data_IF_420724419075
#
_entry.id   IF_420724419075
#
_cell.length_a   1.000
_cell.length_b   1.000
_cell.length_c   1.000
_cell.angle_alpha   90.00
_cell.angle_beta   90.00
_cell.angle_gamma   90.00
#
_symmetry.space_group_name_H-M   'P 1'
#
loop_
_entity.id
_entity.type
_entity.pdbx_description
1 polymer ?
#
# COMPACT_ATOMS: atom_id res chain seq x y z
N UNK A 1 6.12 37.61 2.79
CA UNK A 1 6.91 36.10 3.31
C UNK A 1 6.51 35.43 2.21
N UNK A 2 7.55 35.43 0.92
CA UNK A 2 7.31 34.40 -0.64
C UNK A 2 7.73 33.03 0.05
N UNK A 3 6.49 32.47 -0.23
CA UNK A 3 6.65 30.68 -0.14
C UNK A 3 7.69 30.15 -1.18
N UNK A 4 8.75 29.87 -0.84
CA UNK A 4 9.40 29.28 -1.76
C UNK A 4 9.00 27.81 -2.46
N UNK A 5 8.17 27.89 -3.44
CA UNK A 5 7.84 26.62 -3.74
C UNK A 5 8.83 25.98 -4.72
N UNK A 6 9.31 24.38 -3.76
CA UNK A 6 10.35 23.94 -3.99
C UNK A 6 10.03 23.30 -5.38
N UNK A 7 10.56 24.18 -6.39
CA UNK A 7 10.48 23.47 -7.55
C UNK A 7 11.80 23.38 -8.05
N UNK A 8 11.99 21.88 -7.84
CA UNK A 8 12.89 20.95 -8.01
C UNK A 8 12.13 19.23 -8.19
N UNK A 9 11.59 19.29 -9.52
CA UNK A 9 10.71 18.41 -9.77
C UNK A 9 11.82 17.13 -11.06
N UNK A 10 13.06 17.56 -9.78
CA UNK A 10 13.90 15.84 -10.50
C UNK A 10 13.14 15.03 -10.31
N UNK A 11 12.50 14.48 -10.90
CA UNK A 11 11.96 12.52 -11.01
C UNK A 11 12.77 12.20 -9.59
N UNK A 12 11.82 11.73 -8.82
CA UNK A 12 11.89 11.23 -7.49
C UNK A 12 12.35 9.77 -8.14
N UNK A 13 13.22 9.71 -8.35
CA UNK A 13 13.69 7.77 -9.16
C UNK A 13 14.12 7.18 -7.86
N UNK A 14 13.56 6.93 -6.37
CA UNK A 14 13.99 6.30 -4.95
C UNK A 14 12.97 4.74 -5.08
N UNK A 15 12.12 5.14 -5.80
CA UNK A 15 11.27 3.63 -6.26
C UNK A 15 12.32 2.58 -7.42
N UNK A 16 12.31 3.57 -8.49
CA UNK A 16 13.09 2.79 -9.36
C UNK A 16 14.71 1.86 -8.82
N UNK A 17 14.96 2.69 -7.95
CA UNK A 17 16.58 2.73 -7.56
C UNK A 17 16.31 1.43 -6.10
N UNK A 18 15.30 1.64 -5.69
CA UNK A 18 14.92 0.45 -4.20
C UNK A 18 14.72 -0.74 -4.94
N UNK A 19 13.56 -0.65 -6.06
CA UNK A 19 13.90 -2.16 -6.71
C UNK A 19 14.90 -2.35 -7.39
N UNK A 20 15.97 -1.75 -8.07
CA UNK A 20 17.29 -2.45 -8.53
C UNK A 20 17.94 -2.50 -7.47
N UNK A 21 18.05 -2.13 -6.79
CA UNK A 21 18.88 -2.93 -5.31
C UNK A 21 17.83 -4.46 -4.46
N UNK A 22 16.94 -4.61 -4.52
CA UNK A 22 16.41 -4.88 -3.87
C UNK A 22 16.47 -6.66 -4.62
N UNK A 23 16.58 -6.54 -5.94
CA UNK A 23 16.82 -7.88 -6.36
C UNK A 23 18.05 -8.86 -6.17
N UNK A 24 19.15 -7.82 -5.78
CA UNK A 24 20.90 -8.00 -5.37
C UNK A 24 20.57 -7.95 -3.75
N UNK A 25 19.98 -7.65 -3.10
CA UNK A 25 20.55 -7.60 -1.57
C UNK A 25 19.85 -8.69 -0.73
N UNK A 26 20.03 -9.26 0.08
CA UNK A 26 18.68 -10.03 1.03
C UNK A 26 18.38 -9.20 1.52
N UNK A 27 16.97 -9.65 2.05
CA UNK A 27 16.18 -8.48 3.52
C UNK A 27 16.93 -8.55 4.68
N UNK A 28 17.85 -9.22 5.01
CA UNK A 28 18.18 -9.11 6.61
C UNK A 28 19.57 -8.36 6.27
N UNK A 29 20.27 -7.43 5.54
CA UNK A 29 20.94 -6.58 5.42
C UNK A 29 20.69 -5.02 5.82
N UNK A 30 21.57 -4.80 6.55
CA UNK A 30 20.84 -3.47 7.40
C UNK A 30 21.85 -2.67 6.82
N UNK A 31 21.65 -1.99 6.09
CA UNK A 31 22.77 -0.38 5.09
C UNK A 31 21.87 0.28 5.33
N UNK A 32 22.73 1.26 5.62
CA UNK A 32 22.16 3.21 5.83
C UNK A 32 21.71 3.96 4.71
N UNK A 33 22.29 3.19 3.07
CA UNK A 33 21.80 4.20 2.09
C UNK A 33 20.69 3.02 1.84
N UNK A 34 20.41 2.03 2.18
CA UNK A 34 18.72 0.63 1.84
C UNK A 34 17.76 1.88 2.84
N UNK A 35 18.47 2.04 4.20
CA UNK A 35 17.17 2.87 4.93
C UNK A 35 16.93 4.18 4.63
N UNK A 36 17.80 5.05 3.98
CA UNK A 36 17.72 6.21 3.53
C UNK A 36 16.28 5.86 2.20
N UNK A 37 16.92 5.13 1.35
CA UNK A 37 15.97 5.06 -0.05
C UNK A 37 14.48 4.68 0.93
N UNK A 38 14.42 3.28 1.25
CA UNK A 38 13.34 2.90 2.11
C UNK A 38 12.34 4.42 3.10
N UNK A 39 13.07 5.17 3.66
CA UNK A 39 12.27 6.24 3.80
C UNK A 39 11.89 7.40 3.00
N UNK A 40 12.71 7.38 1.96
CA UNK A 40 12.14 8.24 0.79
C UNK A 40 10.89 7.63 -0.08
N UNK A 41 11.08 6.59 0.07
CA UNK A 41 9.80 5.91 -1.26
C UNK A 41 8.69 5.64 -0.10
N UNK A 42 8.84 5.12 1.40
CA UNK A 42 7.68 5.18 2.37
C UNK A 42 6.72 6.91 2.37
N UNK A 43 7.90 7.79 2.31
CA UNK A 43 7.29 8.75 2.12
C UNK A 43 6.55 9.93 1.07
N UNK A 44 6.45 8.77 0.13
CA UNK A 44 5.47 8.65 -1.00
C UNK A 44 4.28 8.30 -0.96
N UNK A 45 3.43 8.59 -1.14
CA UNK A 45 1.72 7.71 -1.23
C UNK A 45 1.94 6.63 -2.27
N UNK A 46 1.74 5.19 -1.93
CA UNK A 46 1.94 4.31 -3.05
C UNK A 46 1.47 4.64 -4.37
N UNK A 47 -0.28 5.40 -4.15
CA UNK A 47 -1.21 5.60 -5.34
C UNK A 47 -0.42 6.56 -6.42
N UNK A 48 0.55 7.54 -5.78
CA UNK A 48 1.33 8.76 -6.71
C UNK A 48 2.50 7.56 -7.40
N UNK A 49 2.76 6.50 -7.00
CA UNK A 49 3.84 6.08 -7.61
C UNK A 49 3.38 5.14 -8.46
N UNK A 50 3.65 5.86 -10.23
CA UNK A 50 3.18 4.78 -11.45
C UNK A 50 3.19 3.13 -11.40
N UNK A 51 2.51 2.23 -11.88
CA UNK A 51 2.84 0.71 -11.74
C UNK A 51 4.00 0.66 -12.74
N UNK A 52 4.64 -0.09 -12.11
CA UNK A 52 6.23 -0.30 -12.89
C UNK A 52 7.24 0.26 -12.26
N UNK A 53 7.06 1.61 -12.05
CA UNK A 53 8.77 2.02 -10.88
C UNK A 53 8.48 1.15 -9.96
N UNK A 54 8.15 0.62 -9.23
CA UNK A 54 8.29 -0.09 -8.07
C UNK A 54 8.17 -1.30 -8.26
N UNK A 55 8.97 -2.39 -8.87
CA UNK A 55 8.54 -3.84 -8.45
C UNK A 55 8.09 -4.76 -7.55
N UNK A 56 7.88 -6.21 -7.60
CA UNK A 56 7.25 -6.83 -6.37
C UNK A 56 8.45 -6.97 -5.26
N UNK A 57 9.55 -7.32 -5.74
CA UNK A 57 11.11 -7.26 -4.70
C UNK A 57 11.55 -5.89 -4.11
N UNK A 58 10.89 -4.59 -4.87
CA UNK A 58 11.32 -3.68 -4.06
C UNK A 58 9.88 -3.12 -3.04
N UNK A 59 8.67 -3.67 -3.60
CA UNK A 59 7.70 -3.25 -2.48
C UNK A 59 7.99 -4.51 -1.29
N UNK A 60 7.90 -5.87 -1.40
CA UNK A 60 8.17 -6.65 -0.29
C UNK A 60 9.80 -6.11 0.54
N UNK A 61 10.54 -5.26 0.15
CA UNK A 61 11.98 -5.43 0.65
C UNK A 61 10.37 -3.38 1.70
N UNK A 62 10.64 -2.69 0.90
CA UNK A 62 9.60 -1.74 1.38
C UNK A 62 9.16 -1.99 2.69
N UNK A 63 8.16 -2.93 2.44
CA UNK A 63 6.78 -3.28 3.43
C UNK A 63 7.58 -3.85 4.70
N UNK A 64 8.82 -4.70 4.46
CA UNK A 64 9.30 -5.52 5.52
C UNK A 64 9.65 -4.94 6.36
N UNK A 65 10.68 -3.54 5.50
CA UNK A 65 11.07 -2.69 6.68
C UNK A 65 10.45 -1.80 7.84
N UNK A 66 8.68 -1.61 6.92
CA UNK A 66 8.39 -0.88 7.55
C UNK A 66 7.03 -1.17 8.48
N UNK A 67 6.46 -2.40 8.16
CA UNK A 67 5.67 -3.10 9.03
C UNK A 67 6.65 -3.31 10.42
N UNK A 68 5.43 -3.18 11.29
CA UNK A 68 5.69 -2.99 12.84
C UNK A 68 6.66 -1.50 13.24
N UNK A 69 7.64 -1.19 12.60
CA UNK A 69 8.34 -0.44 13.07
C UNK A 69 7.59 0.83 13.20
N UNK A 70 8.47 1.61 14.36
CA UNK A 70 8.22 3.30 14.69
C UNK A 70 8.77 4.13 13.18
N UNK A 71 8.93 3.44 12.02
CA UNK A 71 9.26 4.53 10.91
C UNK A 71 7.85 5.25 10.05
N UNK A 72 7.96 6.35 9.17
CA UNK A 72 7.29 7.13 9.08
C UNK A 72 6.60 6.67 7.78
N UNK A 73 5.08 6.07 7.25
CA UNK A 73 4.39 5.78 6.13
C UNK A 73 3.31 6.55 5.33
N UNK A 74 3.61 6.94 4.07
CA UNK A 74 2.33 7.81 3.78
C UNK A 74 1.17 7.33 3.57
N UNK A 75 0.86 5.91 3.04
CA UNK A 75 -0.08 4.87 2.62
C UNK A 75 -0.96 4.28 3.39
N UNK A 76 -1.91 3.96 3.89
CA UNK A 76 -2.98 3.59 4.30
C UNK A 76 -2.97 2.31 3.98
N UNK A 77 -3.28 1.37 4.41
CA UNK A 77 -3.02 -0.48 4.53
C UNK A 77 -3.78 -0.80 3.68
N UNK A 78 -5.07 -0.27 3.34
CA UNK A 78 -6.36 -0.53 2.34
C UNK A 78 -4.96 -0.22 0.94
N UNK A 79 -4.99 0.88 0.86
CA UNK A 79 -4.08 1.29 -0.18
C UNK A 79 -2.62 0.38 -0.67
N UNK A 80 -2.24 0.04 0.58
CA UNK A 80 -1.02 -1.11 0.60
C UNK A 80 -1.38 -2.14 -0.31
N UNK A 81 -2.82 -2.73 0.09
CA UNK A 81 -3.14 -3.75 -0.44
C UNK A 81 -3.77 -3.44 -2.06
N UNK A 82 -4.18 -2.66 -2.30
CA UNK A 82 -4.34 -1.83 -3.37
C UNK A 82 -3.27 -1.74 -4.46
N UNK A 83 -2.31 -1.44 -4.18
CA UNK A 83 -1.06 -1.10 -4.98
C UNK A 83 -0.19 -2.75 -5.04
N UNK A 84 -0.48 -3.36 -4.33
CA UNK A 84 0.46 -5.00 -4.18
C UNK A 84 -1.08 -5.55 -4.72
N UNK A 85 -2.06 -5.75 -5.26
CA UNK A 85 -2.93 -6.22 -6.16
C UNK A 85 -2.99 -5.89 -7.40
N UNK A 86 -2.76 -5.03 -7.56
CA UNK A 86 -2.56 -4.39 -9.26
C UNK A 86 -1.25 -4.42 -9.45
N UNK A 87 -0.09 -4.33 -9.01
CA UNK A 87 1.17 -4.61 -8.84
C UNK A 87 1.25 -5.96 -9.66
N UNK A 88 0.52 -7.40 -8.79
CA UNK A 88 0.69 -8.66 -8.98
C UNK A 88 -0.22 -8.80 -10.55
N UNK A 89 -1.22 -8.16 -10.79
CA UNK A 89 -2.03 -8.29 -11.69
C UNK A 89 -1.19 -8.01 -13.02
N UNK A 90 -0.34 -6.89 -13.11
CA UNK A 90 0.49 -6.10 -14.06
C UNK A 90 1.63 -7.76 -14.45
N UNK A 91 1.97 -7.90 -13.33
CA UNK A 91 2.87 -8.81 -14.14
C UNK A 91 2.50 -10.29 -14.64
N UNK A 92 1.05 -10.62 -14.44
CA UNK A 92 0.03 -11.98 -14.98
C UNK A 92 0.04 -11.63 -16.79
N UNK A 93 -1.12 -9.69 -16.56
CA UNK A 93 -1.40 -9.56 -17.51
C UNK A 93 -1.89 -8.17 -17.96
N UNK A 94 -1.75 -7.58 -18.86
CA UNK A 94 -2.59 -6.26 -18.89
C UNK A 94 -4.36 -5.76 -19.00
N UNK A 95 -4.87 -7.52 -19.06
CA UNK A 95 -6.15 -7.45 -18.79
C UNK A 95 -6.28 -7.97 -17.60
N UNK A 96 -5.46 -8.42 -16.69
CA UNK A 96 -5.61 -8.68 -15.05
C UNK A 96 -5.47 -7.11 -14.54
N UNK A 97 -4.57 -6.53 -14.89
CA UNK A 97 -4.14 -5.40 -14.86
C UNK A 97 -5.72 -4.39 -14.74
N UNK A 98 -5.86 -4.13 -15.82
CA UNK A 98 -7.15 -3.45 -15.96
C UNK A 98 -8.72 -3.69 -15.44
N UNK A 99 -8.65 -4.69 -15.24
CA UNK A 99 -9.78 -5.54 -14.43
C UNK A 99 -9.80 -5.29 -12.62
N UNK A 100 -8.27 -5.14 -12.28
CA UNK A 100 -8.31 -4.49 -10.72
C UNK A 100 -8.01 -3.24 -10.38
N UNK A 101 -8.02 -2.94 -11.58
CA UNK A 101 -7.84 -1.38 -11.27
C UNK A 101 -9.28 -0.87 -10.93
N UNK A 102 -10.19 -1.62 -12.27
CA UNK A 102 -11.78 -1.10 -12.19
C UNK A 102 -12.23 -1.78 -10.99
N UNK A 103 -11.86 -2.25 -10.05
CA UNK A 103 -12.31 -3.36 -8.80
C UNK A 103 -11.93 -2.69 -7.91
N UNK A 104 -10.88 -2.07 -7.66
CA UNK A 104 -10.40 -1.50 -6.42
C UNK A 104 -9.84 0.24 -6.43
N UNK A 105 -10.80 0.86 -5.94
CA UNK A 105 -11.32 1.99 -6.05
C UNK A 105 -10.01 2.71 -4.96
N UNK A 106 -9.81 4.23 -5.32
CA UNK A 106 -8.92 4.06 -4.37
C UNK A 106 -9.78 4.90 -3.01
N UNK A 107 -8.95 4.89 -2.11
CA UNK A 107 -9.92 5.56 -0.63
C UNK A 107 -10.81 6.90 -1.29
N UNK A 108 -10.51 7.71 -1.36
CA UNK A 108 -11.00 8.78 -2.40
C UNK A 108 -12.33 8.66 -3.26
N UNK A 109 -11.88 7.83 -4.06
CA UNK A 109 -13.14 7.08 -4.62
C UNK A 109 -14.29 6.83 -3.61
N UNK A 110 -13.60 5.86 -3.02
CA UNK A 110 -14.78 5.39 -1.53
C UNK A 110 -15.33 5.98 -1.05
N UNK A 111 -14.52 7.03 -0.44
CA UNK A 111 -15.27 8.22 0.23
C UNK A 111 -16.08 8.96 -0.95
N UNK A 112 -16.08 9.03 -2.24
CA UNK A 112 -16.78 10.10 -2.76
C UNK A 112 -18.50 9.02 -2.95
N UNK A 113 -18.12 7.84 -3.03
CA UNK A 113 -19.42 7.01 -3.54
C UNK A 113 -20.24 6.31 -2.07
N UNK A 114 -19.51 6.43 -1.01
CA UNK A 114 -20.41 6.34 0.35
C UNK A 114 -21.14 7.71 0.41
N UNK A 115 -20.92 9.05 0.00
CA UNK A 115 -21.71 9.95 -0.22
C UNK A 115 -22.95 9.91 -1.46
N UNK A 116 -22.64 9.03 -2.33
CA UNK A 116 -23.69 9.02 -3.52
C UNK A 116 -23.91 7.70 -3.43
N UNK A 117 -25.23 7.40 -3.02
CA UNK A 117 -26.18 6.12 -2.93
C UNK A 117 -25.52 4.81 -4.02
N UNK A 118 -25.12 4.17 -3.60
CA UNK A 118 -24.53 2.30 -4.28
C UNK A 118 -24.77 1.90 -5.39
N UNK A 119 -24.14 2.36 -6.71
CA UNK A 119 -24.35 1.10 -8.00
C UNK A 119 -24.18 -0.10 -7.31
N UNK A 120 -24.84 -0.81 -7.25
CA UNK A 120 -24.68 -2.30 -7.82
C UNK A 120 -23.79 -2.82 -8.95
N UNK A 121 -22.50 -3.59 -9.33
CA UNK A 121 -22.39 -4.36 -10.31
C UNK A 121 -21.98 -5.53 -9.73
N UNK A 122 -23.01 -6.25 -10.75
CA UNK A 122 -23.40 -7.61 -10.30
C UNK A 122 -22.08 -8.47 -11.15
N UNK A 123 -21.51 -8.32 -11.97
CA UNK A 123 -20.75 -8.50 -12.86
C UNK A 123 -19.44 -9.68 -12.18
N UNK A 124 -19.72 -10.08 -11.74
CA UNK A 124 -18.36 -11.26 -10.67
C UNK A 124 -17.37 -11.66 -11.69
N UNK A 125 -16.58 -10.63 -12.10
CA UNK A 125 -15.41 -10.93 -13.29
C UNK A 125 -14.13 -11.72 -12.37
N UNK A 126 -13.82 -13.08 -12.79
CA UNK A 126 -12.61 -13.97 -12.61
C UNK A 126 -11.82 -13.17 -12.71
N UNK A 127 -10.96 -13.30 -11.65
CA UNK A 127 -9.44 -12.69 -11.20
C UNK A 127 -8.89 -14.17 -11.52
N UNK A 128 -7.50 -14.03 -12.39
CA UNK A 128 -6.45 -15.24 -12.93
C UNK A 128 -5.85 -15.72 -11.00
N UNK A 129 -6.25 -17.08 -10.74
CA UNK A 129 -5.41 -16.97 -9.84
C UNK A 129 -3.97 -17.03 -9.64
N UNK A 130 -3.37 -16.87 -10.89
CA UNK A 130 -2.18 -16.59 -10.83
C UNK A 130 -1.74 -15.41 -10.18
N UNK A 131 -3.06 -14.29 -9.97
CA UNK A 131 -2.75 -12.85 -9.27
C UNK A 131 -2.24 -13.18 -8.08
N UNK A 132 -3.39 -14.11 -7.89
CA UNK A 132 -2.87 -14.81 -6.52
C UNK A 132 -1.59 -15.17 -5.77
N UNK A 133 -1.39 -16.67 -6.51
CA UNK A 133 0.28 -16.84 -6.29
C UNK A 133 1.04 -15.41 -6.55
N UNK A 134 1.11 -14.23 -7.57
CA UNK A 134 2.23 -13.37 -7.70
C UNK A 134 1.42 -12.47 -6.35
N UNK A 135 0.51 -12.63 -5.94
CA UNK A 135 0.46 -11.57 -4.75
C UNK A 135 0.98 -11.98 -3.15
N UNK A 136 0.89 -13.41 -2.91
CA UNK A 136 1.22 -14.19 -1.78
C UNK A 136 2.66 -13.71 -1.08
N UNK A 137 3.69 -13.84 -1.96
CA UNK A 137 4.74 -12.98 -0.82
C UNK A 137 4.59 -11.68 -0.65
N UNK A 138 3.67 -10.81 -0.85
CA UNK A 138 3.26 -9.36 -0.11
C UNK A 138 2.45 -9.32 0.99
N UNK A 139 1.18 -10.61 0.47
CA UNK A 139 0.14 -10.71 1.76
C UNK A 139 0.56 -10.41 3.23
N UNK A 140 1.64 -11.48 3.53
CA UNK A 140 2.17 -11.76 5.15
C UNK A 140 2.90 -10.01 5.43
N UNK A 141 2.80 -9.11 4.48
CA UNK A 141 3.55 -8.26 5.13
C UNK A 141 2.03 -6.93 5.04
N UNK A 142 0.99 -7.05 4.94
CA UNK A 142 0.11 -6.58 4.90
C UNK A 142 -0.85 -6.80 5.95
N UNK A 143 -1.19 -5.31 6.84
CA UNK A 143 -1.72 -5.91 8.23
C UNK A 143 -3.26 -5.48 7.90
N UNK A 144 -4.26 -6.19 7.32
CA UNK A 144 -5.85 -6.43 6.97
C UNK A 144 -6.53 -5.74 8.28
N UNK A 145 -5.90 -6.19 9.98
CA UNK A 145 -6.55 -5.20 10.94
C UNK A 145 -6.90 -4.02 10.64
N UNK A 146 -6.03 -3.22 10.03
CA UNK A 146 -5.91 -2.20 10.12
C UNK A 146 -7.29 -1.44 8.91
N UNK A 147 -7.28 -2.20 8.12
CA UNK A 147 -8.43 -2.09 6.96
C UNK A 147 -9.99 -2.21 7.10
N UNK A 148 -10.46 -1.43 7.21
CA UNK A 148 -11.89 -0.80 7.80
C UNK A 148 -12.35 -2.01 7.01
N UNK A 149 -13.38 -2.88 8.29
CA UNK A 149 -14.56 -3.72 8.28
C UNK A 149 -15.63 -3.61 6.43
N UNK A 150 -16.17 -2.60 6.41
CA UNK A 150 -16.29 -2.95 5.24
C UNK A 150 -15.92 -2.89 3.94
N UNK A 151 -14.63 -2.02 3.85
CA UNK A 151 -13.40 -2.35 2.75
C UNK A 151 -13.56 -3.93 2.23
N UNK A 152 -12.87 -3.96 3.89
CA UNK A 152 -13.09 -5.84 3.97
C UNK A 152 -14.27 -6.90 3.11
N UNK A 153 -15.40 -6.09 3.28
CA UNK A 153 -16.12 -6.88 3.58
C UNK A 153 -16.57 -6.93 1.91
N UNK A 154 -16.75 -5.73 1.34
CA UNK A 154 -17.80 -5.44 0.29
C UNK A 154 -16.66 -5.05 -1.25
N UNK A 155 -15.17 -4.87 -0.86
CA UNK A 155 -14.48 -4.88 -1.79
C UNK A 155 -13.46 -5.76 -1.61
N UNK A 156 -12.62 -6.16 -0.61
CA UNK A 156 -11.59 -7.47 -0.48
C UNK A 156 -12.05 -8.88 -0.79
N UNK A 157 -13.30 -9.35 0.24
CA UNK A 157 -13.34 -10.78 -0.10
C UNK A 157 -13.46 -11.11 -1.07
N UNK A 158 -14.89 -10.52 -1.73
CA UNK A 158 -15.14 -10.98 -3.24
C UNK A 158 -14.17 -10.96 -4.31
N UNK A 159 -13.18 -10.78 -3.96
CA UNK A 159 -12.00 -10.41 -5.18
C UNK A 159 -11.13 -12.10 -5.50
N UNK A 160 -11.61 -12.91 -3.95
CA UNK A 160 -11.40 -14.48 -3.74
C UNK A 160 -9.56 -14.27 -4.13
N UNK A 161 -8.82 -13.15 -4.31
CA UNK A 161 -7.18 -13.19 -4.15
C UNK A 161 -6.58 -13.31 -2.97
N UNK A 162 -7.19 -13.36 -1.85
CA UNK A 162 -6.66 -13.66 -0.34
C UNK A 162 -7.34 -15.00 -0.14
N UNK A 163 -6.42 -15.62 0.32
CA UNK A 163 -7.36 -16.69 1.47
C UNK A 163 -8.24 -16.88 2.06
N UNK A 164 -9.20 -17.22 2.49
CA UNK A 164 -10.39 -17.15 2.86
C UNK A 164 -10.18 -17.03 4.76
N UNK A 165 -9.21 -17.81 5.00
CA UNK A 165 -8.88 -18.19 6.12
C UNK A 165 -7.90 -16.97 6.67
N UNK A 166 -7.55 -16.12 6.11
CA UNK A 166 -6.80 -15.11 6.67
C UNK A 166 -8.22 -13.59 6.92
N UNK A 167 -9.35 -13.70 6.11
CA UNK A 167 -10.14 -12.73 5.73
C UNK A 167 -11.00 -13.18 7.24
N UNK A 168 -11.63 -14.51 7.52
CA UNK A 168 -12.05 -15.10 8.57
C UNK A 168 -11.32 -14.64 9.64
N UNK A 169 -10.19 -15.19 9.77
CA UNK A 169 -9.36 -14.61 10.96
C UNK A 169 -9.28 -13.45 11.55
N UNK A 170 -9.49 -12.78 10.65
CA UNK A 170 -9.80 -10.83 11.10
C UNK A 170 -10.88 -10.14 10.86
N UNK A 171 -11.87 -10.90 10.73
CA UNK A 171 -13.19 -10.51 11.04
C UNK A 171 -13.17 -11.41 12.53
N UNK A 172 -12.83 -12.00 12.85
CA UNK A 172 -13.08 -13.08 14.01
C UNK A 172 -12.47 -12.28 15.24
N UNK A 173 -11.34 -11.39 15.05
CA UNK A 173 -10.06 -10.65 15.86
C UNK A 173 -11.21 -9.11 15.76
N UNK A 174 -11.56 -9.10 15.09
CA UNK A 174 -12.31 -7.41 14.62
C UNK A 174 -13.35 -7.52 16.06
N UNK A 175 -14.41 -8.80 16.14
CA UNK A 175 -15.65 -9.26 16.38
C UNK A 175 -14.91 -9.11 18.18
N UNK A 176 -14.24 -9.63 18.34
CA UNK A 176 -13.59 -10.01 19.95
C UNK A 176 -12.72 -8.52 20.41
N UNK A 177 -12.03 -7.83 19.67
CA UNK A 177 -11.76 -6.22 20.20
C UNK A 177 -12.99 -5.48 20.42
N UNK A 178 -13.27 -5.18 21.12
CA UNK A 178 -14.63 -4.34 20.99
C UNK A 178 -14.16 -2.61 21.67
N UNK A 179 -13.83 -2.52 20.35
CA UNK A 179 -13.60 -0.81 20.01
C UNK A 179 -11.96 -0.76 20.12
N UNK A 180 -11.24 0.01 19.30
CA UNK A 180 -11.01 1.03 18.50
C UNK A 180 -10.39 1.18 16.81
N UNK A 181 -11.02 1.68 16.16
CA UNK A 181 -10.66 2.10 14.72
C UNK A 181 -8.89 1.56 15.12
N UNK A 182 -7.74 0.85 14.96
CA UNK A 182 -6.72 1.38 14.61
C UNK A 182 -6.84 2.29 13.74
N UNK A 183 -5.53 3.05 13.81
CA UNK A 183 -5.31 3.96 12.54
C UNK A 183 -4.59 2.80 11.12
N UNK A 184 -5.54 3.97 10.48
CA UNK A 184 -5.27 3.24 8.88
C UNK A 184 -4.08 3.10 8.40
N UNK A 185 -3.29 3.51 8.58
CA UNK A 185 -1.71 3.91 8.00
C UNK A 185 -1.06 3.15 9.24
N UNK A 186 -0.13 1.88 8.35
CA UNK A 186 1.02 1.44 9.25
C UNK A 186 2.11 2.45 9.63
N UNK A 187 2.72 2.43 11.07
CA UNK A 187 3.72 3.51 11.37
C UNK A 187 3.30 4.71 11.89
N UNK A 188 3.86 5.61 12.05
CA UNK A 188 3.77 7.14 11.96
C UNK A 188 3.08 8.16 10.94
N UNK A 189 2.04 8.72 11.25
CA UNK A 189 1.53 9.43 10.07
C UNK A 189 2.63 10.63 9.78
N UNK A 190 2.41 10.72 8.72
CA UNK A 190 3.75 12.27 7.98
C UNK A 190 3.39 13.22 8.75
N UNK A 191 2.05 13.61 8.82
CA UNK A 191 1.66 14.87 9.35
C UNK A 191 2.94 15.15 10.74
N UNK A 192 3.18 14.36 11.50
CA UNK A 192 4.35 15.15 12.37
C UNK A 192 5.77 15.39 12.37
N UNK A 193 6.15 15.13 10.91
CA UNK A 193 7.26 15.14 10.45
C UNK A 193 7.35 16.39 9.61
N UNK A 194 6.12 17.11 8.98
CA UNK A 194 6.29 18.45 8.69
C UNK A 194 6.38 19.41 9.16
N UNK A 195 6.17 19.53 10.67
CA UNK A 195 5.77 20.51 11.66
C UNK A 195 7.30 20.88 12.33
N UNK A 196 8.37 20.00 12.28
CA UNK A 196 9.73 20.05 12.55
C UNK A 196 10.81 20.26 11.21
N UNK A 197 10.45 21.89 10.83
CA UNK A 197 11.52 22.35 10.02
C UNK A 197 12.83 22.40 11.35
N UNK A 198 13.90 22.03 11.31
CA UNK A 198 15.48 22.12 11.54
C UNK A 198 15.67 23.45 11.26
N UNK A 199 15.47 24.46 12.04
CA UNK A 199 16.00 25.85 11.96
C UNK A 199 17.63 25.70 12.48
N UNK A 200 18.28 24.92 11.19
CA UNK A 200 19.89 24.78 10.86
C UNK A 200 20.34 26.61 11.18
N UNK A 201 19.57 27.19 11.99
CA UNK A 201 20.82 28.36 12.30
C UNK A 201 21.45 28.71 13.70
N UNK A 202 22.65 28.14 13.85
CA UNK A 202 23.84 28.56 15.01
C UNK A 202 24.34 29.74 13.97
#
# INVERSE_FOLDING_TARGET
MKTVKNTNFAKNYSPELLSKISEKIPLSEDNIFLNLLVEAVAAIPLNNIEFGRLSIAGLKYLLSCTNEKKKPFATPEYEVFRYSAILAAKQVSNDAHKILIEQLPTLEQIEKVVNSAKVENDDKLIIDQKVAKELEPLVKYIDFMRIDGQILADIIEPLEIIPATVILDIYRQKARLNKSELNDTRGIPIQIYSKYVWDESE
#
